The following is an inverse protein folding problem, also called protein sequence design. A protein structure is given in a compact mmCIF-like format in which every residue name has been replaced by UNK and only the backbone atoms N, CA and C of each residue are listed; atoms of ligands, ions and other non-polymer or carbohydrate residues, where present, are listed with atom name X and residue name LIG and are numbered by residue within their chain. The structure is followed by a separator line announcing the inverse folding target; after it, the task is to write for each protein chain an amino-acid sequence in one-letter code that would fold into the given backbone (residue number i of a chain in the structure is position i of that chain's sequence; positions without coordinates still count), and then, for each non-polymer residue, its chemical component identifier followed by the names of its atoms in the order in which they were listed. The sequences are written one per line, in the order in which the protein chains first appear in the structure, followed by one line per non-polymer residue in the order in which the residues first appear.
data_IF_254849244092
#
_entry.id   IF_254849244092
#
_cell.length_a   1.000
_cell.length_b   1.000
_cell.length_c   1.000
_cell.angle_alpha   90.00
_cell.angle_beta   90.00
_cell.angle_gamma   90.00
#
_symmetry.space_group_name_H-M   'P 1'
#
loop_
_entity.id
_entity.type
_entity.pdbx_description
1 polymer ?
#
# COMPACT_ATOMS: atom_id res chain seq x y z
N UNK A 1 4.71 7.20 10.11
CA UNK A 1 3.09 6.65 10.77
C UNK A 1 2.14 7.43 9.66
N UNK A 2 1.75 8.82 9.55
CA UNK A 2 0.66 9.55 8.85
C UNK A 2 0.77 9.18 7.11
N UNK A 3 1.66 8.49 6.42
CA UNK A 3 1.81 8.33 5.04
C UNK A 3 1.51 7.36 4.85
N UNK A 4 1.69 6.02 5.58
CA UNK A 4 1.43 4.53 5.58
C UNK A 4 -0.08 4.56 5.79
N UNK A 5 -0.30 5.03 7.01
CA UNK A 5 -2.37 5.16 7.12
C UNK A 5 -3.03 5.78 5.94
N UNK A 6 -2.28 6.70 5.26
CA UNK A 6 -2.40 7.39 3.88
C UNK A 6 -2.56 6.39 2.58
N UNK A 7 -1.68 6.11 2.63
CA UNK A 7 -1.46 5.01 1.19
C UNK A 7 -2.59 4.00 1.57
N UNK A 8 -2.62 3.55 2.80
CA UNK A 8 -3.73 2.16 3.34
C UNK A 8 -5.10 2.97 3.15
N UNK A 9 -5.53 4.00 3.51
CA UNK A 9 -6.40 4.30 2.90
C UNK A 9 -7.27 4.39 1.79
N UNK A 10 -6.02 5.20 0.80
CA UNK A 10 -6.64 5.15 -0.69
C UNK A 10 -6.29 3.62 -1.04
N UNK A 11 -5.89 2.66 -1.43
CA UNK A 11 -5.78 1.46 -0.87
C UNK A 11 -7.37 0.74 -0.75
N UNK A 12 -7.91 1.12 0.41
CA UNK A 12 -8.75 0.27 0.62
C UNK A 12 -9.82 1.26 0.21
N UNK A 13 -10.17 2.26 -0.30
CA UNK A 13 -11.29 2.79 -0.89
C UNK A 13 -11.27 2.08 -2.43
N UNK A 14 -10.51 1.98 -3.23
CA UNK A 14 -10.15 1.43 -4.85
C UNK A 14 -10.75 0.32 -4.22
N UNK A 15 -10.03 -0.75 -3.59
CA UNK A 15 -10.78 -2.06 -3.36
C UNK A 15 -12.05 -2.01 -2.95
N UNK A 16 -12.47 -1.34 -2.24
CA UNK A 16 -14.05 -1.08 -1.73
C UNK A 16 -15.35 -1.20 -2.98
N UNK A 17 -14.82 -0.23 -4.14
CA UNK A 17 -15.18 0.12 -5.52
C UNK A 17 -15.46 -0.83 -6.23
N UNK A 18 -14.02 -1.40 -6.08
CA UNK A 18 -13.73 -1.86 -7.42
C UNK A 18 -14.06 -3.68 -7.36
N UNK A 19 -13.78 -4.69 -6.06
CA UNK A 19 -13.83 -5.33 -5.84
C UNK A 19 -14.88 -6.36 -4.83
N UNK A 20 -15.36 -4.91 -4.29
CA UNK A 20 -15.94 -5.19 -2.76
C UNK A 20 -17.44 -5.11 -3.11
N UNK A 21 -17.71 -4.05 -4.28
CA UNK A 21 -18.81 -3.69 -4.47
C UNK A 21 -20.01 -2.62 -3.91
N UNK A 22 -18.92 -1.54 -3.35
CA UNK A 22 -19.11 -0.72 -2.81
C UNK A 22 -19.54 0.45 -4.00
N UNK A 23 -20.59 1.31 -3.65
CA UNK A 23 -20.97 2.76 -4.53
C UNK A 23 -19.52 3.91 -4.39
N UNK A 24 -19.18 4.30 -4.67
CA UNK A 24 -18.38 5.65 -4.52
C UNK A 24 -18.32 6.57 -3.52
N UNK A 25 -20.17 6.54 -3.19
CA UNK A 25 -20.64 7.36 -1.66
C UNK A 25 -20.05 6.62 -0.64
N UNK A 26 -20.22 5.20 -0.75
CA UNK A 26 -20.11 4.39 0.80
C UNK A 26 -18.70 4.34 0.86
N UNK A 27 -17.68 4.01 -0.12
CA UNK A 27 -16.24 4.31 0.01
C UNK A 27 -15.97 5.63 0.24
N UNK A 28 -16.67 6.82 -0.34
CA UNK A 28 -16.23 8.29 0.58
C UNK A 28 -16.21 8.68 1.77
N UNK A 29 -17.13 7.45 2.20
CA UNK A 29 -18.30 7.66 4.17
C UNK A 29 -16.95 7.01 4.94
N UNK A 30 -16.63 5.78 4.23
CA UNK A 30 -16.10 4.88 5.30
C UNK A 30 -14.17 5.45 4.77
N UNK A 31 -13.90 5.59 3.84
CA UNK A 31 -12.50 5.71 2.96
C UNK A 31 -11.85 7.43 3.46
N UNK A 32 -13.15 7.97 2.95
CA UNK A 32 -12.62 9.44 2.12
C UNK A 32 -12.12 9.13 1.10
N UNK A 33 -12.37 10.67 0.27
CA UNK A 33 -11.82 10.57 -0.97
C UNK A 33 -10.28 10.32 -1.52
N UNK A 34 -9.70 9.57 -2.00
CA UNK A 34 -8.33 9.58 -2.38
C UNK A 34 -7.40 11.18 -2.99
N UNK A 35 -6.98 11.70 -2.84
CA UNK A 35 -6.59 12.82 -3.39
C UNK A 35 -4.77 13.01 -3.51
N UNK A 36 -4.45 13.02 -4.93
CA UNK A 36 -3.30 13.00 -5.91
C UNK A 36 -2.73 11.50 -6.05
N UNK A 37 -3.47 10.81 -6.31
CA UNK A 37 -3.75 9.27 -6.78
C UNK A 37 -4.77 9.29 -7.93
N UNK A 38 -4.27 8.67 -9.36
CA UNK A 38 -5.03 8.20 -9.81
C UNK A 38 -5.06 6.48 -9.56
N UNK A 39 -6.38 5.67 -9.99
CA UNK A 39 -6.61 4.37 -9.86
C UNK A 39 -6.06 3.58 -11.50
N UNK A 40 -5.48 4.44 -12.40
CA UNK A 40 -4.53 4.09 -13.42
C UNK A 40 -3.68 3.37 -13.26
N UNK A 41 -2.84 4.24 -12.03
CA UNK A 41 -1.50 3.67 -11.43
C UNK A 41 -1.22 2.23 -10.82
N UNK A 42 -2.43 1.86 -10.37
CA UNK A 42 -2.25 0.67 -9.79
C UNK A 42 -3.35 -0.75 -10.54
N UNK A 43 -2.90 -1.92 -10.91
CA UNK A 43 -3.72 -3.22 -10.92
C UNK A 43 -4.62 -3.75 -10.05
N UNK A 44 -5.62 -3.48 -10.03
CA UNK A 44 -6.55 -4.13 -9.07
C UNK A 44 -6.93 -5.65 -8.94
N UNK A 45 -6.67 -6.59 -10.45
CA UNK A 45 -6.82 -7.23 -11.05
C UNK A 45 -6.87 -8.23 -9.86
N UNK A 46 -8.06 -8.99 -9.45
CA UNK A 46 -7.28 -10.30 -8.40
C UNK A 46 -6.22 -11.29 -9.08
N UNK A 47 -5.61 -11.80 -7.88
CA UNK A 47 -4.43 -12.50 -8.54
C UNK A 47 -4.58 -13.84 -7.71
N UNK A 48 -3.69 -15.09 -8.08
CA UNK A 48 -3.80 -16.16 -7.44
C UNK A 48 -3.17 -15.99 -6.33
N UNK A 49 -2.76 -16.71 -5.41
CA UNK A 49 -2.22 -16.65 -3.84
C UNK A 49 -0.90 -16.97 -4.08
N UNK A 50 0.07 -18.04 -4.86
CA UNK A 50 1.02 -18.00 -5.30
C UNK A 50 1.40 -17.21 -5.90
N UNK A 51 0.77 -15.94 -6.98
CA UNK A 51 1.19 -14.82 -7.71
C UNK A 51 1.72 -14.01 -6.61
N UNK A 52 0.58 -13.49 -5.83
CA UNK A 52 0.86 -12.37 -4.30
C UNK A 52 1.91 -12.63 -3.67
N UNK A 53 2.09 -14.20 -2.92
CA UNK A 53 3.12 -14.14 -2.83
C UNK A 53 4.78 -13.92 -2.73
N UNK A 54 4.99 -14.60 -4.09
CA UNK A 54 6.19 -14.66 -5.03
C UNK A 54 6.17 -12.86 -5.18
N UNK A 55 5.58 -12.44 -5.84
CA UNK A 55 5.00 -10.67 -6.07
C UNK A 55 5.96 -9.85 -4.81
N UNK A 56 4.96 -10.50 -3.62
CA UNK A 56 5.06 -9.30 -1.94
C UNK A 56 6.64 -9.38 -1.54
N UNK A 57 7.00 -11.00 -1.64
CA UNK A 57 8.47 -11.24 -1.36
C UNK A 57 9.12 -10.61 -1.92
N UNK A 58 9.12 -10.41 -3.41
CA UNK A 58 9.94 -10.05 -4.34
C UNK A 58 10.60 -8.37 -3.78
N UNK A 59 9.09 -7.95 -3.75
CA UNK A 59 9.06 -6.30 -3.38
C UNK A 59 9.94 -6.58 -1.93
N UNK A 60 9.42 -7.04 -0.69
CA UNK A 60 10.32 -6.83 0.38
C UNK A 60 11.64 -7.41 -0.04
N UNK A 61 12.51 -7.72 -0.84
CA UNK A 61 13.85 -7.91 -0.37
C UNK A 61 14.72 -7.08 -1.50
N UNK A 62 13.60 -6.30 -2.82
CA UNK A 62 14.40 -5.14 -2.97
C UNK A 62 13.97 -3.88 -2.15
N UNK A 63 13.13 -3.61 -1.62
CA UNK A 63 13.36 -2.57 -0.12
C UNK A 63 14.40 -2.78 0.81
N UNK A 64 14.63 -4.25 1.51
CA UNK A 64 15.36 -4.31 2.42
C UNK A 64 16.64 -4.64 1.56
N UNK A 65 17.14 -4.60 0.69
CA UNK A 65 18.55 -4.55 0.08
C UNK A 65 18.80 -2.92 -0.12
N UNK A 66 17.89 -2.05 -0.23
CA UNK A 66 18.02 -0.25 0.02
C UNK A 66 17.77 0.19 1.83
N UNK A 67 17.87 -0.87 2.66
CA UNK A 67 17.56 -0.58 4.12
C UNK A 67 19.03 0.04 4.16
N UNK A 68 18.72 1.36 4.85
CA UNK A 68 20.28 2.06 5.30
C UNK A 68 21.08 0.88 6.39
N UNK A 69 22.34 1.13 6.39
CA UNK A 69 22.41 0.10 7.46
C UNK A 69 22.77 1.21 8.90
N UNK A 70 21.77 0.76 10.28
CA UNK A 70 21.87 1.97 10.86
C UNK A 70 23.03 1.38 11.50
N UNK A 71 23.78 2.45 11.47
CA UNK A 71 25.56 2.19 12.09
C UNK A 71 24.97 3.29 13.59
N UNK A 72 24.68 1.93 14.91
CA UNK A 72 24.75 2.71 15.86
C UNK A 72 25.33 3.96 16.12
N UNK A 73 25.31 4.84 16.12
CA UNK A 73 25.77 5.98 16.81
C UNK A 73 26.01 5.93 18.56
N UNK A 74 26.82 5.52 18.80
CA UNK A 74 26.70 5.17 20.69
C UNK A 74 28.21 4.89 20.52
N UNK A 75 29.87 5.52 20.50
CA UNK A 75 30.75 4.86 20.96
C UNK A 75 31.41 6.44 21.07
N UNK A 76 30.74 7.34 22.60
CA UNK A 76 31.69 8.02 22.80
C UNK A 76 31.06 8.48 24.42
N UNK A 77 31.59 7.59 25.38
CA UNK A 77 31.49 8.31 26.59
C UNK A 77 32.45 7.19 27.37
#
# INVERSE_FOLDING_TARGET
RKEIKRADQIAAYYEATLLAGFSTAEATEYFGRPRGFSIERFDFTPRSVTWAQTAFLKRFTALEAKRPSFVAANSTT
#
